data_IF_386936339579
#
_entry.id   IF_386936339579
#
_cell.length_a   1.000
_cell.length_b   1.000
_cell.length_c   1.000
_cell.angle_alpha   90.00
_cell.angle_beta   90.00
_cell.angle_gamma   90.00
#
_symmetry.space_group_name_H-M   'P 1'
#
loop_
_entity.id
_entity.type
_entity.pdbx_description
1 polymer ?
#
# COMPACT_ATOMS: atom_id res chain seq x y z
N UNK A 1 -31.26 -5.62 21.27
CA UNK A 1 -30.16 -4.80 21.54
C UNK A 1 -30.17 -3.66 21.08
N UNK A 2 -29.66 -2.37 21.23
CA UNK A 2 -30.42 -1.06 21.32
C UNK A 2 -29.36 -1.09 19.96
N UNK A 3 -29.73 0.54 19.21
CA UNK A 3 -29.70 1.02 18.16
C UNK A 3 -28.04 1.75 17.68
N UNK A 4 -27.73 1.59 19.18
CA UNK A 4 -26.02 1.96 19.49
C UNK A 4 -25.24 1.19 19.43
N UNK A 5 -25.67 -0.04 19.36
CA UNK A 5 -24.62 -0.98 19.85
C UNK A 5 -24.01 -1.40 18.25
N UNK A 6 -25.96 -1.57 17.08
CA UNK A 6 -25.54 -1.71 16.11
C UNK A 6 -24.49 -0.74 15.40
N UNK A 7 -24.93 0.50 15.08
CA UNK A 7 -23.61 1.41 14.64
C UNK A 7 -22.40 1.49 15.13
N UNK A 8 -21.69 0.76 16.46
CA UNK A 8 -20.76 0.65 16.71
C UNK A 8 -20.39 -0.48 15.62
N UNK A 9 -20.77 -1.73 15.84
CA UNK A 9 -20.50 -2.47 14.95
C UNK A 9 -19.56 -2.17 13.30
N UNK A 10 -20.79 -1.31 12.51
CA UNK A 10 -21.12 -1.01 11.20
C UNK A 10 -19.49 -0.01 11.19
N UNK A 11 -19.01 0.60 12.03
CA UNK A 11 -17.81 1.64 12.11
C UNK A 11 -16.88 0.79 12.55
N UNK A 12 -16.75 -0.21 13.17
CA UNK A 12 -15.57 -1.15 13.18
C UNK A 12 -15.19 -1.51 11.68
N UNK A 13 -16.25 -2.10 11.18
CA UNK A 13 -16.16 -2.90 10.01
C UNK A 13 -15.77 -2.09 9.04
N UNK A 14 -16.30 -0.92 8.51
CA UNK A 14 -15.83 0.25 8.00
C UNK A 14 -14.53 0.46 8.38
N UNK A 15 -14.01 0.46 9.13
CA UNK A 15 -12.49 0.78 9.14
C UNK A 15 -11.59 0.06 9.02
N UNK A 16 -12.06 -1.17 8.66
CA UNK A 16 -10.82 -2.65 8.97
C UNK A 16 -10.96 -2.55 7.56
N UNK A 17 -11.98 -2.71 6.74
CA UNK A 17 -12.16 -2.66 5.15
C UNK A 17 -11.22 -1.51 5.24
N UNK A 18 -10.83 -0.47 5.30
CA UNK A 18 -10.11 1.00 4.63
C UNK A 18 -9.10 0.85 5.33
N UNK A 19 -8.63 0.00 6.33
CA UNK A 19 -7.18 -0.22 6.65
C UNK A 19 -6.82 -1.45 5.09
N UNK A 20 -7.32 -2.50 5.71
CA UNK A 20 -6.80 -3.50 4.79
C UNK A 20 -6.73 -2.65 3.00
N UNK A 21 -7.70 -1.60 2.60
CA UNK A 21 -7.72 -1.31 1.28
C UNK A 21 -6.50 -0.56 1.05
N UNK A 22 -6.42 0.74 2.53
CA UNK A 22 -5.35 1.41 2.03
C UNK A 22 -4.08 0.72 2.45
N UNK A 23 -3.58 -0.43 3.12
CA UNK A 23 -2.33 -1.69 2.94
C UNK A 23 -2.21 -2.02 1.81
N UNK A 24 -3.59 -2.27 0.66
CA UNK A 24 -2.94 -2.54 -0.57
C UNK A 24 -2.61 -1.59 -1.37
N UNK A 25 -3.02 -0.03 -1.35
CA UNK A 25 -2.26 0.80 -1.94
C UNK A 25 -0.92 1.06 -1.70
N UNK A 26 -0.75 1.76 -0.54
CA UNK A 26 0.22 1.96 0.05
C UNK A 26 1.97 1.16 -0.23
N UNK A 27 1.34 -0.58 -0.64
CA UNK A 27 2.89 -1.39 -0.48
C UNK A 27 2.31 -1.54 -2.27
N UNK A 28 1.95 -1.34 -2.88
CA UNK A 28 1.60 -1.32 -4.14
C UNK A 28 3.04 -1.19 -5.02
N UNK A 29 4.23 -1.68 -4.62
CA UNK A 29 5.56 -1.36 -5.32
C UNK A 29 6.05 -2.27 -6.09
N UNK A 30 6.75 -2.03 -7.45
CA UNK A 30 7.26 -3.22 -8.23
C UNK A 30 8.74 -3.36 -7.60
N UNK A 31 9.55 -2.28 -6.63
CA UNK A 31 10.69 -2.74 -6.02
C UNK A 31 10.67 -2.85 -4.90
N UNK A 32 11.55 -3.15 -4.27
CA UNK A 32 11.91 -3.45 -2.57
C UNK A 32 11.76 -1.77 -1.99
N UNK A 33 10.90 -1.63 -1.37
CA UNK A 33 10.62 -0.50 -0.72
C UNK A 33 10.62 0.08 0.54
N UNK A 34 11.24 0.74 1.43
CA UNK A 34 11.24 1.43 2.82
C UNK A 34 10.36 2.86 2.42
N UNK A 35 9.71 3.08 3.04
CA UNK A 35 8.99 4.44 3.27
C UNK A 35 8.48 5.11 4.52
N UNK A 36 8.12 6.05 4.63
CA UNK A 36 7.65 6.99 5.66
C UNK A 36 6.40 7.64 4.81
N UNK A 37 5.17 7.27 5.16
CA UNK A 37 4.14 8.25 4.81
C UNK A 37 3.40 8.89 5.56
N UNK A 38 3.68 10.05 5.27
CA UNK A 38 3.19 11.38 6.27
C UNK A 38 1.59 11.44 5.74
N UNK A 39 0.87 10.58 6.53
CA UNK A 39 -0.79 9.98 5.96
C UNK A 39 -1.37 10.99 7.37
N UNK A 40 -3.06 11.28 7.36
CA UNK A 40 -3.59 11.16 8.22
C UNK A 40 -3.86 10.10 9.09
N UNK A 41 -3.96 9.74 9.74
CA UNK A 41 -4.69 8.26 11.07
C UNK A 41 -5.52 8.53 11.24
N UNK A 42 -5.87 9.65 10.82
CA UNK A 42 -7.67 9.63 11.95
C UNK A 42 -8.71 9.67 10.77
N UNK A 43 -8.20 9.58 9.59
CA UNK A 43 -8.68 8.64 8.52
C UNK A 43 -9.23 7.57 8.29
N UNK A 44 -8.15 6.99 9.45
CA UNK A 44 -8.50 5.09 9.48
C UNK A 44 -9.35 5.42 11.20
N UNK A 45 -8.82 6.14 11.89
CA UNK A 45 -9.74 6.06 13.21
C UNK A 45 -10.77 7.32 13.17
N UNK A 46 -12.17 7.46 12.63
CA UNK A 46 -12.25 8.66 12.83
C UNK A 46 -13.40 8.11 14.41
N UNK A 47 -12.67 8.28 15.62
CA UNK A 47 -13.17 7.99 16.94
C UNK A 47 -14.25 9.08 17.25
N UNK A 48 -14.48 10.51 16.56
CA UNK A 48 -15.25 11.14 16.83
C UNK A 48 -16.37 11.03 16.48
N UNK A 49 -16.84 10.06 15.39
CA UNK A 49 -18.29 9.63 14.64
C UNK A 49 -19.05 9.12 15.79
N UNK A 50 -18.06 8.45 16.65
CA UNK A 50 -18.89 6.62 17.65
C UNK A 50 -18.97 7.37 18.38
N UNK A 51 -19.46 8.65 19.44
CA UNK A 51 -20.05 8.69 20.41
C UNK A 51 -18.62 8.87 21.46
N UNK A 52 -17.46 8.25 21.52
CA UNK A 52 -16.14 7.62 22.44
C UNK A 52 -15.78 9.06 22.60
N UNK A 53 -15.79 10.71 22.24
CA UNK A 53 -14.90 11.33 23.12
C UNK A 53 -15.97 12.81 22.06
N UNK A 54 -15.87 13.99 23.07
CA UNK A 54 -16.11 15.49 22.47
C UNK A 54 -14.88 15.57 21.20
N UNK A 55 -15.56 17.38 20.57
CA UNK A 55 -14.65 17.30 19.47
C UNK A 55 -13.10 17.97 19.71
N UNK A 56 -12.52 17.37 20.97
CA UNK A 56 -11.23 17.46 21.25
C UNK A 56 -10.11 16.59 21.42
N UNK A 57 -10.35 15.35 20.60
CA UNK A 57 -9.18 14.69 20.82
C UNK A 57 -8.14 15.35 19.66
N UNK A 58 -7.05 15.75 20.65
CA UNK A 58 -5.74 16.25 19.50
C UNK A 58 -4.72 15.03 19.27
N UNK A 59 -4.73 14.86 18.55
CA UNK A 59 -4.30 14.21 17.55
C UNK A 59 -2.18 14.44 17.79
N UNK A 60 -1.49 14.08 18.78
CA UNK A 60 0.10 14.58 18.83
C UNK A 60 1.28 14.05 17.79
N UNK A 61 0.83 13.00 17.56
CA UNK A 61 2.08 12.67 16.42
C UNK A 61 1.11 10.93 15.65
N UNK A 62 1.59 11.34 14.34
CA UNK A 62 1.36 9.84 13.49
C UNK A 62 2.23 9.71 12.91
N UNK A 63 2.84 8.45 12.74
CA UNK A 63 3.89 7.94 11.43
C UNK A 63 3.38 6.65 10.88
N UNK A 64 3.12 6.79 9.68
CA UNK A 64 3.22 5.29 8.92
C UNK A 64 4.15 4.79 8.51
N UNK A 65 5.09 3.90 8.49
CA UNK A 65 6.21 3.20 8.02
C UNK A 65 5.48 1.91 6.99
N UNK A 66 5.66 2.05 5.45
CA UNK A 66 5.91 0.92 4.75
C UNK A 66 6.48 0.72 4.28
N UNK A 67 6.78 -0.84 4.31
CA UNK A 67 7.52 -1.48 3.56
C UNK A 67 7.30 -2.80 2.35
N UNK A 68 8.19 -3.02 1.21
CA UNK A 68 7.56 -4.10 0.89
C UNK A 68 8.65 -4.66 -0.20
N UNK A 69 8.63 -5.58 -0.34
CA UNK A 69 9.99 -7.01 -0.63
C UNK A 69 9.24 -7.51 -2.10
N UNK A 70 9.27 -7.10 -3.22
CA UNK A 70 8.07 -8.08 -4.36
C UNK A 70 9.45 -8.63 -4.96
N UNK A 71 9.35 -9.85 -5.62
CA UNK A 71 9.61 -11.04 -6.23
C UNK A 71 9.25 -11.09 -7.45
N UNK A 72 9.22 -10.88 -9.14
CA UNK A 72 8.48 -11.22 -10.10
C UNK A 72 9.80 -11.71 -11.32
N UNK A 73 9.04 -12.41 -11.94
CA UNK A 73 9.46 -12.85 -12.84
C UNK A 73 8.66 -13.26 -14.42
N UNK A 74 9.22 -13.16 -15.55
CA UNK A 74 8.59 -13.81 -16.66
C UNK A 74 9.16 -15.18 -17.71
N UNK A 75 7.99 -15.92 -17.88
CA UNK A 75 8.15 -17.21 -18.90
C UNK A 75 7.60 -16.98 -19.70
N UNK A 76 8.71 -16.90 -20.50
CA UNK A 76 8.58 -17.49 -22.14
C UNK A 76 7.74 -18.06 -22.38
N UNK A 77 6.66 -18.32 -23.40
CA UNK A 77 5.89 -19.64 -24.02
C UNK A 77 6.59 -19.94 -25.39
N UNK A 78 5.99 -21.13 -25.79
CA UNK A 78 6.50 -21.32 -27.18
C UNK A 78 5.45 -20.34 -27.97
N UNK A 79 4.82 -19.72 -28.01
CA UNK A 79 4.54 -18.60 -28.44
C UNK A 79 5.34 -17.31 -28.53
N UNK A 80 5.81 -16.38 -29.35
CA UNK A 80 6.60 -15.49 -29.20
C UNK A 80 6.02 -14.40 -28.84
N UNK A 81 4.34 -14.22 -29.16
CA UNK A 81 3.64 -13.22 -28.82
C UNK A 81 3.04 -13.07 -27.34
N UNK A 82 3.20 -14.52 -26.31
CA UNK A 82 2.44 -14.79 -25.24
C UNK A 82 3.92 -14.90 -24.31
N UNK A 83 3.68 -14.30 -23.20
CA UNK A 83 4.29 -14.43 -21.95
C UNK A 83 3.35 -14.51 -20.85
N UNK A 84 4.14 -15.57 -19.77
CA UNK A 84 3.30 -15.76 -18.70
C UNK A 84 4.05 -15.12 -17.93
N UNK A 85 3.18 -13.50 -16.91
CA UNK A 85 4.10 -12.94 -16.06
C UNK A 85 3.51 -13.88 -14.54
N UNK A 86 4.21 -13.69 -13.37
CA UNK A 86 4.12 -13.61 -11.94
C UNK A 86 4.74 -12.87 -11.24
N UNK A 87 4.32 -12.85 -9.99
CA UNK A 87 4.93 -11.54 -9.04
C UNK A 87 4.42 -12.59 -7.38
N UNK A 88 5.33 -12.33 -6.68
CA UNK A 88 5.36 -12.31 -5.11
C UNK A 88 5.69 -11.09 -4.73
N UNK A 89 4.89 -10.70 -3.62
CA UNK A 89 5.22 -9.61 -2.79
C UNK A 89 5.08 -9.72 -1.15
N UNK A 90 5.82 -9.44 -0.51
CA UNK A 90 5.64 -9.38 1.32
C UNK A 90 5.62 -8.14 1.90
N UNK A 91 4.83 -7.51 2.32
CA UNK A 91 4.68 -6.01 2.64
C UNK A 91 4.28 -6.08 4.29
N UNK A 92 4.30 -4.77 4.65
CA UNK A 92 3.86 -4.26 5.96
C UNK A 92 3.54 -2.47 6.05
N UNK A 93 2.61 -2.34 6.55
CA UNK A 93 2.21 -1.34 7.15
C UNK A 93 2.12 -1.40 8.87
N UNK A 94 2.61 -0.27 9.22
CA UNK A 94 3.05 0.39 10.30
C UNK A 94 2.40 1.79 10.67
N UNK A 95 1.27 2.10 11.21
CA UNK A 95 0.79 3.39 11.86
C UNK A 95 1.01 3.24 13.88
N UNK A 96 1.73 4.35 13.95
CA UNK A 96 1.62 4.45 15.19
C UNK A 96 1.49 6.22 15.50
N UNK A 97 0.49 5.90 16.61
CA UNK A 97 -0.88 7.17 17.20
C UNK A 97 -0.49 7.11 18.38
N UNK A 98 -0.40 8.38 19.25
CA UNK A 98 -0.30 8.86 20.66
C UNK A 98 -1.39 9.43 20.71
N UNK A 99 -3.09 9.21 21.39
CA UNK A 99 -4.02 9.32 21.46
C UNK A 99 -4.34 10.03 22.75
N UNK A 100 -5.32 11.68 22.91
CA UNK A 100 -4.96 12.10 23.91
C UNK A 100 -6.08 12.22 23.96
N UNK A 101 -7.17 12.14 25.00
CA UNK A 101 -8.36 11.63 25.49
C UNK A 101 -8.55 12.85 26.97
N UNK A 102 -8.95 14.07 26.59
CA UNK A 102 -9.26 15.12 27.40
C UNK A 102 -10.77 14.93 27.52
N UNK A 103 -11.12 15.13 28.42
CA UNK A 103 -12.48 15.54 28.60
C UNK A 103 -13.08 16.47 30.11
N UNK A 104 -13.42 16.95 29.71
CA UNK A 104 -13.77 18.25 31.01
C UNK A 104 -13.86 17.77 32.39
N UNK A 105 -13.85 16.51 32.74
CA UNK A 105 -13.71 15.94 33.77
C UNK A 105 -12.71 15.28 34.38
N UNK A 106 -11.57 14.68 33.73
CA UNK A 106 -10.08 14.33 34.23
C UNK A 106 -9.32 15.51 33.44
N UNK A 107 -8.53 15.90 35.13
CA UNK A 107 -7.26 16.44 34.04
C UNK A 107 -5.61 15.72 33.96
N UNK A 108 -6.21 14.35 33.95
CA UNK A 108 -5.53 13.42 33.62
C UNK A 108 -5.34 13.26 31.82
N UNK A 109 -3.86 13.89 31.45
CA UNK A 109 -3.73 14.12 30.30
C UNK A 109 -2.56 13.16 29.57
N UNK A 110 -2.45 11.92 30.22
CA UNK A 110 -1.84 11.13 29.95
C UNK A 110 -1.94 10.29 28.03
N UNK A 111 -0.81 10.88 27.38
CA UNK A 111 -1.12 9.51 25.70
C UNK A 111 -1.53 8.14 26.10
N UNK A 112 -2.24 7.64 25.08
CA UNK A 112 -2.53 6.27 25.29
C UNK A 112 -1.91 5.66 23.75
N UNK A 113 -0.91 5.20 23.81
CA UNK A 113 -0.38 4.93 22.15
C UNK A 113 -1.06 3.57 21.79
N UNK A 114 -1.31 3.84 20.50
CA UNK A 114 -2.18 3.14 19.60
C UNK A 114 -1.11 2.71 18.40
N UNK A 115 -0.94 1.25 18.48
CA UNK A 115 -0.26 0.63 17.14
C UNK A 115 -0.84 -0.34 16.50
N UNK A 116 -1.22 0.27 15.02
CA UNK A 116 -2.01 -1.00 14.02
C UNK A 116 -0.71 -1.76 13.19
N UNK A 117 -0.81 -2.56 13.32
CA UNK A 117 -0.01 -3.31 11.93
C UNK A 117 -0.45 -3.88 11.25
N UNK A 118 -0.38 -4.03 9.48
CA UNK A 118 -0.87 -5.04 8.67
C UNK A 118 0.46 -5.18 7.86
N UNK A 119 0.15 -6.80 7.92
CA UNK A 119 1.35 -7.52 7.17
C UNK A 119 0.53 -8.30 5.81
N UNK A 120 0.98 -7.85 4.73
CA UNK A 120 1.01 -8.77 3.61
C UNK A 120 1.42 -9.65 3.15
N UNK A 121 0.85 -10.37 2.26
CA UNK A 121 1.69 -11.60 0.83
C UNK A 121 0.51 -11.07 0.31
N UNK A 122 1.17 -11.32 -1.11
CA UNK A 122 0.53 -10.80 -2.55
C UNK A 122 1.25 -11.77 -3.36
N UNK A 123 0.47 -12.79 -4.44
CA UNK A 123 0.44 -13.30 -5.30
C UNK A 123 -0.10 -13.14 -6.56
N UNK A 124 0.65 -12.63 -7.71
CA UNK A 124 -0.25 -12.70 -8.88
C UNK A 124 0.30 -13.19 -10.01
N UNK A 125 -0.54 -13.93 -11.26
CA UNK A 125 -0.10 -14.60 -11.74
C UNK A 125 -1.08 -14.16 -13.42
N UNK A 126 -0.14 -13.82 -14.65
CA UNK A 126 -1.05 -13.26 -15.86
C UNK A 126 -0.39 -13.54 -16.90
N UNK A 127 -1.20 -12.90 -17.98
CA UNK A 127 -0.64 -13.14 -19.39
C UNK A 127 -0.05 -11.63 -19.64
N UNK A 128 0.63 -12.15 -20.03
CA UNK A 128 1.33 -10.36 -21.40
C UNK A 128 0.93 -10.91 -23.06
N UNK A 129 0.41 -10.18 -23.75
CA UNK A 129 0.60 -10.57 -25.21
C UNK A 129 0.74 -8.83 -25.73
N UNK A 130 2.06 -9.48 -26.78
CA UNK A 130 2.62 -8.78 -27.46
C UNK A 130 1.58 -8.66 -28.76
N UNK A 131 1.10 -7.12 -28.96
CA UNK A 131 -0.14 -6.73 -30.04
C UNK A 131 0.48 -6.45 -31.26
N UNK A 132 1.84 -6.00 -31.74
CA UNK A 132 2.72 -5.07 -32.44
C UNK A 132 3.98 -4.85 -32.07
N UNK A 133 4.81 -4.50 -32.28
CA UNK A 133 6.66 -3.88 -31.87
C UNK A 133 6.48 -3.30 -31.12
N UNK A 134 5.31 -2.65 -30.41
CA UNK A 134 5.39 -1.74 -29.31
C UNK A 134 4.78 -1.47 -28.64
N UNK A 135 3.50 -2.47 -28.33
CA UNK A 135 2.21 -2.40 -28.10
C UNK A 135 2.35 -3.42 -27.57
N UNK A 136 1.93 -3.96 -26.33
CA UNK A 136 1.09 -5.20 -25.32
C UNK A 136 0.43 -4.67 -24.58
N UNK A 137 -0.32 -6.09 -24.40
CA UNK A 137 -1.64 -6.10 -23.37
C UNK A 137 -1.43 -7.16 -22.39
N UNK A 138 -1.43 -7.14 -20.85
CA UNK A 138 -1.30 -7.69 -19.95
C UNK A 138 -2.57 -8.06 -19.28
N UNK A 139 -3.03 -8.97 -18.64
CA UNK A 139 -4.32 -9.32 -17.93
C UNK A 139 -4.09 -10.80 -16.61
N UNK A 140 -4.04 -10.42 -15.53
CA UNK A 140 -4.20 -11.43 -14.63
C UNK A 140 -4.59 -10.93 -13.20
N UNK A 141 -4.72 -12.05 -12.37
CA UNK A 141 -5.41 -11.97 -11.08
C UNK A 141 -4.42 -12.23 -10.01
N UNK A 142 -4.60 -11.35 -9.42
CA UNK A 142 -3.59 -11.59 -7.67
C UNK A 142 -4.11 -11.92 -6.62
N UNK A 143 -3.91 -12.06 -5.46
CA UNK A 143 -4.60 -12.86 -4.19
C UNK A 143 -3.84 -11.82 -3.48
N UNK A 144 -3.96 -11.58 -2.18
CA UNK A 144 -3.80 -10.75 -1.42
C UNK A 144 -4.06 -11.66 0.13
N UNK A 145 -3.05 -11.59 0.72
CA UNK A 145 -3.45 -12.25 2.27
C UNK A 145 -3.16 -11.54 3.37
N UNK A 146 -3.64 -10.58 4.26
CA UNK A 146 -3.29 -9.79 4.72
C UNK A 146 -3.94 -9.89 6.35
N UNK A 147 -3.17 -9.77 7.15
CA UNK A 147 -3.24 -9.88 8.65
C UNK A 147 -2.88 -8.60 9.56
N UNK A 148 -4.11 -8.03 10.38
CA UNK A 148 -4.24 -7.17 10.52
C UNK A 148 -3.74 -7.23 12.29
N UNK A 149 -3.27 -5.97 13.15
CA UNK A 149 -2.98 -6.28 14.50
C UNK A 149 -3.13 -4.63 15.08
N UNK A 150 -4.18 -4.67 16.40
CA UNK A 150 -3.52 -3.56 16.73
C UNK A 150 -3.33 -3.80 18.61
N UNK A 151 -3.12 -3.19 18.42
CA UNK A 151 -2.06 -2.58 20.25
C UNK A 151 -2.37 -1.39 20.70
N UNK A 152 -3.22 -1.40 21.13
CA UNK A 152 -3.44 0.11 22.31
C UNK A 152 -3.08 -0.12 23.88
N UNK A 153 -2.41 0.79 24.61
CA UNK A 153 -2.21 0.58 26.10
C UNK A 153 -2.64 2.13 26.37
N UNK A 154 -3.58 1.49 27.44
CA UNK A 154 -4.74 1.92 28.24
C UNK A 154 -3.82 3.15 29.58
N UNK A 155 -3.41 4.16 29.43
CA UNK A 155 -2.36 5.01 30.14
C UNK A 155 -3.30 6.38 31.12
N UNK A 156 -4.76 6.27 30.41
CA UNK A 156 -5.44 7.55 30.71
C UNK A 156 -6.49 6.83 32.19
N UNK A 157 -7.00 7.21 33.25
CA UNK A 157 -8.03 6.74 33.92
C UNK A 157 -8.97 6.55 32.95
N UNK A 158 -9.61 7.39 32.27
CA UNK A 158 -10.84 7.25 31.70
C UNK A 158 -10.67 6.51 30.62
N UNK A 159 -9.96 6.40 30.01
CA UNK A 159 -9.56 5.11 29.06
C UNK A 159 -9.74 3.84 29.57
N UNK A 160 -9.14 3.55 30.89
CA UNK A 160 -9.40 2.34 31.49
C UNK A 160 -10.85 1.90 31.50
N UNK A 161 -11.38 2.93 32.52
CA UNK A 161 -13.01 2.03 32.25
C UNK A 161 -13.56 1.70 31.35
N UNK A 162 -13.72 2.00 30.15
CA UNK A 162 -13.99 1.17 28.47
C UNK A 162 -12.75 0.19 28.57
N UNK A 163 -11.73 -0.26 29.01
CA UNK A 163 -10.69 -1.58 28.54
C UNK A 163 -11.45 -2.92 28.47
N UNK A 164 -12.54 -3.18 29.57
CA UNK A 164 -13.26 -4.35 29.20
C UNK A 164 -14.41 -4.81 28.27
N UNK A 165 -14.82 -3.27 27.51
CA UNK A 165 -15.59 -3.25 26.72
C UNK A 165 -14.68 -3.18 25.05
N UNK A 166 -13.91 -2.81 25.39
CA UNK A 166 -13.28 -2.21 23.92
C UNK A 166 -12.06 -3.61 23.74
N UNK A 167 -11.28 -4.06 24.38
CA UNK A 167 -10.04 -4.93 24.13
C UNK A 167 -11.05 -5.91 23.38
N UNK A 168 -10.35 -6.62 22.56
CA UNK A 168 -10.86 -7.61 21.60
C UNK A 168 -11.51 -7.83 20.51
N UNK A 169 -12.53 -6.49 20.98
CA UNK A 169 -13.56 -6.11 19.74
C UNK A 169 -13.00 -4.74 18.96
N UNK A 170 -12.54 -3.77 19.36
CA UNK A 170 -12.16 -2.70 18.64
C UNK A 170 -10.40 -2.24 18.77
N UNK A 171 -9.52 -2.66 19.67
CA UNK A 171 -8.94 -2.59 20.27
C UNK A 171 -8.21 -3.40 21.03
N UNK A 172 -7.04 -3.53 20.64
CA UNK A 172 -5.75 -5.23 20.91
C UNK A 172 -6.67 -6.03 20.86
N UNK A 173 -6.90 -6.24 19.42
CA UNK A 173 -7.36 -7.46 17.92
C UNK A 173 -6.66 -7.52 17.25
N UNK A 174 -7.47 -8.70 16.52
CA UNK A 174 -6.68 -8.99 14.93
C UNK A 174 -7.70 -9.55 14.23
N UNK A 175 -7.48 -9.62 12.90
CA UNK A 175 -8.45 -10.09 12.13
C UNK A 175 -7.06 -9.85 10.36
N UNK A 176 -7.83 -10.67 9.68
CA UNK A 176 -7.44 -11.43 8.68
C UNK A 176 -8.25 -11.25 7.49
N UNK A 177 -7.68 -11.20 6.21
CA UNK A 177 -8.58 -10.97 4.75
C UNK A 177 -7.72 -11.56 3.77
N UNK A 178 -8.91 -12.02 2.92
CA UNK A 178 -8.12 -13.01 1.67
C UNK A 178 -9.10 -12.07 0.25
N UNK A 179 -8.21 -11.15 -0.13
CA UNK A 179 -8.39 -10.22 -1.20
C UNK A 179 -8.42 -10.29 -2.77
N UNK A 180 -8.92 -10.91 -3.42
CA UNK A 180 -8.86 -11.24 -4.98
C UNK A 180 -8.66 -9.88 -5.56
N UNK A 181 -7.55 -9.64 -6.72
CA UNK A 181 -7.51 -8.28 -7.42
C UNK A 181 -7.22 -8.85 -9.00
N UNK A 182 -8.48 -8.99 -9.79
CA UNK A 182 -8.06 -8.69 -11.35
C UNK A 182 -7.56 -7.59 -11.59
N UNK A 183 -6.45 -7.65 -12.75
CA UNK A 183 -6.18 -6.44 -13.13
C UNK A 183 -5.61 -6.72 -14.85
N UNK A 184 -5.70 -5.55 -15.65
CA UNK A 184 -5.50 -5.18 -17.11
C UNK A 184 -4.71 -3.89 -17.36
N UNK A 185 -3.39 -4.02 -18.08
CA UNK A 185 -2.60 -3.39 -18.67
C UNK A 185 -2.21 -3.51 -19.87
N UNK A 186 -2.44 -2.25 -19.89
CA UNK A 186 -1.96 -1.66 -21.46
C UNK A 186 -0.46 -1.02 -21.80
N UNK A 187 0.33 -1.58 -22.60
CA UNK A 187 1.30 -0.56 -22.87
C UNK A 187 2.02 -0.53 -24.01
N UNK A 188 2.72 0.88 -23.60
CA UNK A 188 3.62 1.10 -25.30
C UNK A 188 5.00 1.34 -24.76
N UNK A 189 5.69 0.58 -25.37
CA UNK A 189 7.46 0.46 -25.30
C UNK A 189 7.92 1.21 -26.42
N UNK A 190 9.02 2.27 -26.59
CA UNK A 190 9.61 2.89 -27.82
C UNK A 190 10.93 2.36 -27.27
N UNK A 191 12.15 1.72 -27.68
CA UNK A 191 13.19 1.75 -27.89
C UNK A 191 13.62 2.76 -28.42
N UNK A 192 15.12 3.66 -28.08
CA UNK A 192 15.75 4.90 -28.56
C UNK A 192 16.72 4.54 -28.82
N UNK A 193 17.70 5.90 -28.94
CA UNK A 193 19.15 5.46 -28.88
C UNK A 193 19.73 5.87 -28.12
N UNK A 194 19.63 6.68 -27.02
CA UNK A 194 19.72 7.45 -25.50
C UNK A 194 18.93 6.42 -24.36
N UNK A 195 17.97 5.12 -24.75
CA UNK A 195 17.81 4.33 -24.03
C UNK A 195 15.96 3.70 -23.98
N UNK A 196 14.75 4.08 -23.67
CA UNK A 196 13.92 3.60 -23.55
C UNK A 196 12.90 4.47 -23.05
N UNK A 197 11.34 4.81 -23.54
CA UNK A 197 10.41 5.16 -23.24
C UNK A 197 9.38 4.16 -22.92
N UNK A 198 8.15 3.99 -21.74
CA UNK A 198 6.79 3.83 -21.98
C UNK A 198 5.76 4.21 -21.29
N UNK A 199 4.97 4.02 -22.24
CA UNK A 199 3.61 4.51 -21.31
C UNK A 199 2.48 3.71 -21.03
N UNK A 200 2.51 3.16 -20.03
CA UNK A 200 1.59 2.31 -19.59
C UNK A 200 0.13 3.33 -18.54
N UNK A 201 -1.37 2.15 -18.83
CA UNK A 201 -2.52 2.66 -18.02
C UNK A 201 -2.67 0.93 -18.21
N UNK A 202 -2.79 0.77 -16.47
CA UNK A 202 -3.19 -0.35 -15.35
C UNK A 202 -4.89 0.05 -15.03
N UNK A 203 -5.43 -0.91 -15.38
CA UNK A 203 -6.35 -1.20 -14.14
C UNK A 203 -6.60 -2.09 -13.18
N UNK A 204 -7.09 -2.05 -11.74
CA UNK A 204 -6.76 -2.83 -11.04
C UNK A 204 -8.18 -2.94 -10.32
N UNK A 205 -9.37 -3.65 -10.17
CA UNK A 205 -10.59 -3.90 -9.09
C UNK A 205 -9.74 -4.70 -7.61
N UNK A 206 -10.04 -4.71 -7.11
CA UNK A 206 -9.97 -5.82 -5.37
C UNK A 206 -11.59 -5.82 -4.90
N UNK A 207 -11.58 -6.96 -4.28
CA UNK A 207 -12.31 -7.09 -3.40
C UNK A 207 -12.34 -8.66 -2.98
N UNK A 208 -12.91 -8.60 -1.07
CA UNK A 208 -12.99 -9.82 -0.41
C UNK A 208 -13.48 -10.02 0.54
N UNK A 209 -12.90 -10.80 1.48
CA UNK A 209 -13.40 -10.93 2.73
C UNK A 209 -12.41 -11.22 3.86
N UNK A 210 -13.27 -10.54 5.14
CA UNK A 210 -12.56 -10.53 6.42
C UNK A 210 -13.30 -11.57 7.41
N UNK A 211 -12.11 -12.01 8.21
CA UNK A 211 -12.43 -12.65 9.47
C UNK A 211 -11.57 -12.56 10.77
N UNK A 212 -11.66 -13.15 11.86
CA UNK A 212 -10.56 -12.64 12.62
C UNK A 212 -11.36 -12.59 14.05
N UNK A 213 -10.72 -11.83 15.30
CA UNK A 213 -11.78 -11.58 16.57
C UNK A 213 -12.04 -10.81 16.84
N UNK A 214 -11.49 -9.24 15.61
CA UNK A 214 -12.22 -8.10 15.75
C UNK A 214 -13.44 -7.94 15.62
N UNK A 215 -14.29 -6.62 15.92
CA UNK A 215 -15.54 -6.58 15.92
C UNK A 215 -16.80 -8.10 15.94
N UNK A 216 -16.29 -8.95 16.97
CA UNK A 216 -16.99 -10.54 16.90
C UNK A 216 -16.97 -11.30 16.03
N UNK A 217 -15.90 -10.89 14.85
CA UNK A 217 -15.67 -11.27 13.71
C UNK A 217 -16.72 -10.69 12.49
N UNK A 218 -17.27 -9.39 12.57
CA UNK A 218 -18.07 -9.12 11.06
C UNK A 218 -16.90 -8.37 10.83
N UNK A 219 -15.51 -8.65 9.69
CA UNK A 219 -14.45 -7.57 9.39
C UNK A 219 -15.01 -7.10 8.04
N UNK A 220 -16.22 -7.46 7.59
CA UNK A 220 -16.52 -7.07 5.92
C UNK A 220 -15.66 -7.43 4.94
N UNK A 221 -15.87 -6.68 3.93
CA UNK A 221 -15.43 -6.97 2.65
C UNK A 221 -15.11 -5.77 1.95
N UNK A 222 -13.32 -5.65 2.36
CA UNK A 222 -12.71 -4.89 1.81
C UNK A 222 -13.01 -4.51 -0.01
N UNK A 223 -12.88 -3.45 -0.51
CA UNK A 223 -13.26 -3.41 -1.76
C UNK A 223 -12.76 -1.78 -2.45
N UNK A 224 -12.09 -2.04 -3.50
CA UNK A 224 -11.48 -1.09 -3.88
C UNK A 224 -10.91 -0.94 -5.73
N UNK A 225 -11.06 0.07 -6.04
CA UNK A 225 -10.19 0.25 -7.97
C UNK A 225 -9.33 1.18 -7.57
N UNK A 226 -8.46 0.75 -8.61
CA UNK A 226 -7.34 1.85 -8.55
C UNK A 226 -6.81 1.68 -10.54
N UNK A 227 -6.78 2.79 -11.05
CA UNK A 227 -6.64 2.80 -12.61
C UNK A 227 -5.22 4.17 -12.48
N UNK A 228 -4.35 3.30 -13.15
CA UNK A 228 -2.87 3.78 -12.98
C UNK A 228 -2.44 4.02 -14.07
N UNK A 229 -1.96 5.37 -14.31
CA UNK A 229 -1.68 5.59 -15.46
C UNK A 229 0.02 6.32 -15.50
N UNK A 230 1.01 5.37 -16.25
CA UNK A 230 2.47 5.94 -15.95
C UNK A 230 3.11 6.14 -16.97
N UNK A 231 4.17 7.30 -16.64
CA UNK A 231 5.09 7.52 -18.01
C UNK A 231 6.34 7.20 -17.48
N UNK A 232 7.50 6.64 -17.90
CA UNK A 232 8.64 6.05 -17.53
C UNK A 232 9.43 5.78 -18.85
N UNK A 233 11.13 6.89 -18.26
CA UNK A 233 12.24 6.85 -19.16
C UNK A 233 13.46 5.92 -18.47
N UNK A 234 13.97 5.67 -19.34
CA UNK A 234 14.95 4.50 -19.03
C UNK A 234 16.30 5.48 -20.03
N UNK A 235 17.37 5.78 -19.08
CA UNK A 235 18.63 6.72 -20.21
C UNK A 235 20.03 5.78 -19.88
N UNK A 236 20.46 5.40 -20.82
CA UNK A 236 21.83 4.47 -20.82
C UNK A 236 22.70 6.38 -20.31
N UNK A 237 23.58 5.89 -19.49
CA UNK A 237 24.49 6.79 -19.06
C UNK A 237 25.89 6.51 -19.35
N UNK A 238 26.45 7.06 -19.81
CA UNK A 238 28.10 6.88 -19.98
C UNK A 238 28.38 7.56 -18.24
N UNK A 239 29.08 6.85 -17.59
CA UNK A 239 29.70 7.08 -16.40
C UNK A 239 31.10 6.45 -15.90
N UNK A 240 32.30 7.30 -16.86
CA UNK A 240 33.44 6.76 -17.32
C UNK A 240 34.31 6.54 -15.60
N UNK A 241 33.99 7.51 -14.40
CA UNK A 241 34.59 7.25 -13.03
C UNK A 241 34.00 6.12 -12.15
N UNK A 242 32.73 5.69 -12.73
CA UNK A 242 32.35 4.41 -11.71
C UNK A 242 32.16 2.90 -12.54
N UNK A 243 33.30 2.40 -12.12
CA UNK A 243 32.94 0.99 -13.18
C UNK A 243 32.13 0.08 -12.61
N UNK A 244 31.22 0.77 -13.36
CA UNK A 244 29.32 0.40 -13.61
C UNK A 244 29.24 -0.28 -14.63
N UNK A 245 28.38 -1.17 -14.73
CA UNK A 245 27.89 -1.92 -15.90
C UNK A 245 26.69 -1.17 -16.48
N UNK A 246 26.84 -1.02 -17.77
CA UNK A 246 25.74 -0.03 -18.24
C UNK A 246 24.75 0.65 -17.49
N UNK A 247 24.99 1.39 -16.81
CA UNK A 247 24.41 2.41 -15.74
C UNK A 247 22.83 2.93 -16.53
N UNK A 248 21.81 2.84 -16.04
CA UNK A 248 20.82 3.54 -15.93
C UNK A 248 20.29 4.56 -15.49
N UNK A 249 19.60 5.44 -15.75
CA UNK A 249 18.72 6.27 -14.97
C UNK A 249 17.25 5.95 -15.26
N UNK A 250 16.42 5.99 -14.50
CA UNK A 250 15.26 5.57 -14.36
C UNK A 250 14.40 6.90 -13.93
N UNK A 251 13.49 7.37 -14.50
CA UNK A 251 12.22 7.87 -14.18
C UNK A 251 10.95 7.96 -14.34
N UNK A 252 10.04 7.71 -13.15
CA UNK A 252 8.91 7.10 -14.00
C UNK A 252 7.68 8.77 -12.87
N UNK A 253 6.95 8.80 -13.53
CA UNK A 253 5.72 9.91 -13.15
C UNK A 253 4.32 8.67 -13.32
N UNK A 254 3.58 8.64 -12.27
CA UNK A 254 2.54 7.89 -12.18
C UNK A 254 1.43 9.43 -11.72
N UNK A 255 0.01 9.04 -12.18
CA UNK A 255 -1.28 9.31 -11.48
C UNK A 255 -2.29 8.05 -11.41
N UNK A 256 -2.63 8.10 -9.99
CA UNK A 256 -3.61 7.18 -9.37
C UNK A 256 -4.73 7.38 -9.52
N UNK A 257 -5.54 7.18 -9.87
CA UNK A 257 -7.12 7.53 -9.44
C UNK A 257 -7.83 6.33 -8.94
N UNK A 258 -8.60 6.29 -7.49
CA UNK A 258 -8.60 5.24 -6.43
C UNK A 258 -10.24 5.57 -6.41
N UNK A 259 -10.92 4.81 -6.14
CA UNK A 259 -12.59 4.24 -5.80
C UNK A 259 -12.60 3.47 -4.68
N UNK A 260 -13.76 3.67 -4.22
CA UNK A 260 -14.23 2.82 -2.78
C UNK A 260 -13.14 2.57 -1.75
N UNK A 261 -12.78 1.63 -0.55
CA UNK A 261 -12.67 1.34 0.70
C UNK A 261 -11.29 2.39 0.42
N UNK A 262 -10.82 3.21 -0.26
CA UNK A 262 -9.59 3.90 -0.71
C UNK A 262 -9.60 5.18 -0.62
N UNK A 263 -10.83 5.74 -0.43
CA UNK A 263 -11.16 6.79 -0.90
C UNK A 263 -11.12 7.65 0.61
N UNK A 264 -11.82 7.18 1.42
CA UNK A 264 -11.74 8.03 2.76
C UNK A 264 -10.02 8.20 3.15
N UNK A 265 -9.95 7.06 3.35
CA UNK A 265 -8.24 6.75 3.92
C UNK A 265 -6.99 8.12 3.18
N UNK A 266 -7.24 8.02 1.75
CA UNK A 266 -6.61 8.61 1.39
C UNK A 266 -7.39 10.43 1.15
N UNK A 267 -8.66 10.68 1.51
CA UNK A 267 -9.35 12.31 1.18
C UNK A 267 -9.00 12.30 0.08
N UNK A 268 -9.13 11.77 -0.62
CA UNK A 268 -8.76 11.99 -2.06
C UNK A 268 -9.17 11.20 -3.41
N UNK A 269 -9.26 11.34 -4.70
CA UNK A 269 -10.12 10.56 -5.52
C UNK A 269 -9.12 9.91 -6.73
N UNK A 270 -7.50 11.04 -6.35
CA UNK A 270 -6.22 10.25 -6.72
C UNK A 270 -5.24 10.91 -6.46
N UNK A 271 -3.91 10.52 -6.52
CA UNK A 271 -2.93 10.90 -6.03
C UNK A 271 -1.91 10.72 -7.05
N UNK A 272 -0.47 11.69 -6.97
CA UNK A 272 0.61 11.18 -7.87
C UNK A 272 2.01 10.68 -7.21
N UNK A 273 2.47 9.70 -7.98
CA UNK A 273 3.94 9.38 -7.92
C UNK A 273 5.08 9.92 -9.19
N UNK A 274 6.25 10.30 -7.85
CA UNK A 274 7.00 10.50 -8.96
C UNK A 274 8.25 9.65 -8.33
N UNK A 275 8.93 8.97 -9.27
CA UNK A 275 10.30 8.14 -8.94
C UNK A 275 11.84 8.29 -10.05
N UNK A 276 12.97 8.70 -9.07
CA UNK A 276 14.02 8.26 -9.93
C UNK A 276 15.24 7.71 -9.13
N UNK A 277 15.45 6.71 -10.01
CA UNK A 277 16.54 5.67 -9.75
C UNK A 277 17.82 5.66 -10.60
N UNK A 278 18.57 5.03 -10.06
CA UNK A 278 20.13 4.47 -10.73
C UNK A 278 20.23 3.01 -10.65
N UNK A 279 20.10 2.52 -11.92
CA UNK A 279 20.57 1.28 -12.17
C UNK A 279 21.32 0.78 -13.00
N UNK A 280 21.99 -0.69 -12.49
CA UNK A 280 23.51 -1.32 -13.38
C UNK A 280 22.67 -2.08 -13.67
N UNK A 281 23.95 -2.90 -14.75
CA UNK A 281 23.93 -4.47 -14.41
C UNK A 281 24.72 -5.28 -13.91
N UNK A 282 24.45 -6.52 -13.45
CA UNK A 282 25.67 -7.28 -12.32
C UNK A 282 26.39 -7.86 -13.22
N UNK A 283 27.75 -7.95 -12.69
CA UNK A 283 29.05 -8.32 -13.49
C UNK A 283 29.31 -9.81 -13.65
N UNK A 284 28.05 -10.76 -13.24
CA UNK A 284 28.34 -12.40 -13.02
C UNK A 284 27.02 -12.72 -13.26
N UNK A 285 26.79 -13.61 -14.05
CA UNK A 285 25.57 -14.29 -13.96
C UNK A 285 25.23 -14.76 -12.74
N UNK A 286 24.05 -14.10 -12.24
CA UNK A 286 23.48 -14.65 -11.12
C UNK A 286 22.09 -14.96 -10.77
N UNK A 287 21.64 -15.93 -10.10
CA UNK A 287 20.41 -16.52 -10.41
C UNK A 287 19.16 -16.06 -9.86
N UNK A 288 19.50 -15.06 -9.17
CA UNK A 288 19.00 -14.13 -8.08
C UNK A 288 18.32 -12.51 -9.19
N UNK A 289 19.56 -11.92 -9.55
CA UNK A 289 19.53 -10.42 -10.03
C UNK A 289 20.18 -10.50 -11.52
N UNK A 290 19.64 -10.14 -12.81
CA UNK A 290 20.15 -9.31 -13.48
C UNK A 290 21.01 -7.96 -13.42
N UNK A 291 20.33 -7.28 -12.55
CA UNK A 291 20.68 -6.00 -12.52
C UNK A 291 20.40 -5.38 -11.00
N UNK A 292 20.80 -4.62 -10.60
CA UNK A 292 20.68 -3.48 -9.33
C UNK A 292 20.19 -2.18 -9.44
N UNK A 293 19.62 -1.71 -8.34
CA UNK A 293 19.55 0.14 -8.65
C UNK A 293 19.07 0.12 -7.10
N UNK A 294 19.72 1.78 -6.67
CA UNK A 294 18.83 2.61 -5.86
C UNK A 294 18.06 3.74 -6.58
N UNK A 295 17.17 4.29 -5.63
CA UNK A 295 15.91 5.08 -6.45
C UNK A 295 15.37 5.57 -5.08
N UNK A 296 14.61 7.09 -5.25
CA UNK A 296 13.52 7.21 -4.09
C UNK A 296 12.13 7.42 -5.32
N UNK A 297 11.32 7.45 -4.23
CA UNK A 297 10.01 7.51 -4.87
C UNK A 297 8.78 8.67 -3.95
N UNK A 298 8.74 9.58 -4.06
CA UNK A 298 7.47 10.45 -3.75
C UNK A 298 6.21 9.82 -4.38
N UNK A 299 5.42 10.49 -2.85
CA UNK A 299 3.81 10.32 -3.13
C UNK A 299 3.42 12.15 -2.99
N UNK A 300 2.29 12.45 -3.94
CA UNK A 300 1.69 13.62 -3.48
C UNK A 300 0.07 13.33 -3.96
N UNK A 301 -0.34 14.09 -2.53
CA UNK A 301 -1.95 13.79 -2.85
C UNK A 301 -2.66 14.86 -1.80
N UNK A 302 -4.02 15.09 -1.41
CA UNK A 302 -4.68 16.14 -0.54
C UNK A 302 -4.07 15.45 1.19
N UNK A 303 -4.38 13.98 1.01
CA UNK A 303 -3.62 13.48 2.91
C UNK A 303 -2.92 12.77 2.08
N UNK A 304 -2.09 12.59 1.54
CA UNK A 304 -0.87 11.23 1.25
C UNK A 304 0.52 12.58 0.96
N UNK A 305 1.31 12.52 1.57
CA UNK A 305 2.56 13.02 1.22
C UNK A 305 3.96 11.92 1.95
N UNK A 306 4.84 11.94 1.01
CA UNK A 306 5.87 10.71 2.07
C UNK A 306 6.98 10.65 0.64
N UNK A 307 7.82 10.07 1.23
CA UNK A 307 8.64 9.36 0.32
C UNK A 307 9.13 7.73 0.76
N UNK A 308 10.09 7.29 -0.27
CA UNK A 308 10.51 6.15 -0.03
C UNK A 308 11.66 5.75 -0.70
N UNK A 309 12.72 5.21 -0.20
CA UNK A 309 13.95 4.60 -0.51
C UNK A 309 13.53 3.14 -1.45
N UNK A 310 13.50 2.90 -2.68
CA UNK A 310 14.00 1.73 -3.56
C UNK A 310 15.23 1.55 -3.09
N UNK A 311 14.95 -0.08 -3.64
CA UNK A 311 16.05 -1.10 -4.46
C UNK A 311 14.98 -2.07 -5.64
N UNK A 312 16.33 -1.45 -6.61
CA UNK A 312 15.16 -1.91 -7.79
C UNK A 312 16.36 -3.24 -7.73
N UNK A 313 15.86 -3.98 -8.44
CA UNK A 313 16.03 -5.51 -8.88
C UNK A 313 15.28 -5.73 -9.76
N UNK A 314 16.11 -6.84 -10.82
CA UNK A 314 15.61 -6.97 -12.34
C UNK A 314 14.41 -6.19 -12.74
N UNK A 315 14.67 -4.85 -13.37
CA UNK A 315 14.24 -3.82 -13.55
C UNK A 315 14.62 -4.01 -15.01
#
# INVERSE_FOLDING_TARGET
>A
MSSTAYASNEAIKDRLEKIFAASIALTDSDAVSIGFVDFDPNSFINLNDNGFGSDKTIDTRSQVSVGSIPYSSTIKTDNPDLDVIWSVRASYVLSEQDIEFSTDVTSDRRLNPNKDTVLGLYGFMGLQNQLDRHWSIGYGLGVHTLYYRNKYEYKNSYTRTFQSQLDGYALNTSAWALIGEPSVKLLYLKPTTWGSWNVSSRARYFYGAGWGEANEGDIGNPEGFRFINEIEFRQNVKWESLSLNNPQVHYNFRRIDIAGDLEDPFDTHYYYEFGAGLVFDVPYDSYFFDNFGVGINFNYGSSLSGGSLLFLLNN
#
